data_IF_943879098733
#
_entry.id   IF_943879098733
#
_cell.length_a   1.000
_cell.length_b   1.000
_cell.length_c   1.000
_cell.angle_alpha   90.00
_cell.angle_beta   90.00
_cell.angle_gamma   90.00
#
_symmetry.space_group_name_H-M   'P 1'
#
loop_
_entity.id
_entity.type
_entity.pdbx_description
1 polymer ?
#
# COMPACT_ATOMS: atom_id res chain seq x y z
N UNK A 1 15.74 78.39 14.04
CA UNK A 1 14.95 76.99 14.66
C UNK A 1 15.06 76.10 13.59
N UNK A 2 16.45 75.23 13.44
CA UNK A 2 16.11 74.35 12.30
C UNK A 2 15.42 72.49 13.35
N UNK A 3 13.86 72.27 12.78
CA UNK A 3 13.74 71.07 13.53
C UNK A 3 14.03 70.12 12.85
N UNK A 4 14.91 69.55 13.27
CA UNK A 4 15.19 67.88 12.41
C UNK A 4 14.30 66.99 12.47
N UNK A 5 13.91 66.22 11.44
CA UNK A 5 13.08 65.49 11.14
C UNK A 5 14.01 64.19 11.48
N UNK A 6 14.11 63.38 12.54
CA UNK A 6 14.21 62.12 12.85
C UNK A 6 13.22 60.90 11.68
N UNK A 7 14.04 60.72 10.79
CA UNK A 7 13.37 59.75 10.23
C UNK A 7 13.85 58.75 10.75
N UNK A 8 12.90 57.81 12.07
CA UNK A 8 13.01 56.48 12.14
C UNK A 8 12.72 55.38 11.51
N UNK A 9 13.58 55.20 10.79
CA UNK A 9 13.45 54.09 9.68
C UNK A 9 13.26 52.89 10.45
N UNK A 10 12.17 52.10 10.94
CA UNK A 10 11.11 50.96 11.46
C UNK A 10 11.71 50.08 10.14
N UNK A 11 13.04 49.34 10.26
CA UNK A 11 13.61 48.30 9.50
C UNK A 11 12.34 47.25 9.84
N UNK A 12 10.98 47.10 9.12
CA UNK A 12 10.17 45.85 9.17
C UNK A 12 11.46 44.76 9.32
N UNK A 13 12.18 44.18 9.73
CA UNK A 13 12.61 43.13 9.90
C UNK A 13 11.83 41.44 9.59
N UNK A 14 11.03 41.66 8.27
CA UNK A 14 10.54 40.95 7.43
C UNK A 14 10.91 39.86 7.99
N UNK A 15 10.59 38.72 9.05
CA UNK A 15 11.06 37.33 9.42
C UNK A 15 10.14 36.99 8.35
N UNK A 16 11.06 36.57 7.50
CA UNK A 16 11.12 35.23 6.84
C UNK A 16 11.15 33.93 7.29
N UNK A 17 9.55 33.78 7.73
CA UNK A 17 9.02 32.34 8.21
C UNK A 17 9.83 31.80 7.07
N UNK A 18 11.02 31.33 7.37
CA UNK A 18 11.50 29.77 6.66
C UNK A 18 10.43 28.36 6.75
N UNK A 19 9.62 28.55 5.57
CA UNK A 19 8.74 27.07 5.69
C UNK A 19 9.82 26.37 6.21
N UNK A 20 9.36 25.80 7.19
CA UNK A 20 10.38 24.81 7.94
C UNK A 20 9.88 23.27 6.39
N UNK A 21 11.32 23.19 6.62
CA UNK A 21 10.92 21.81 5.29
C UNK A 21 10.11 21.07 5.38
N UNK A 22 9.27 20.62 4.75
CA UNK A 22 7.75 19.14 5.48
C UNK A 22 8.71 18.56 5.12
N UNK A 23 8.64 17.24 6.52
CA UNK A 23 9.27 16.28 7.07
C UNK A 23 8.43 15.11 5.73
N UNK A 24 9.54 14.85 5.53
CA UNK A 24 9.20 13.21 5.20
C UNK A 24 8.41 12.38 6.00
N UNK A 25 7.40 11.91 5.10
CA UNK A 25 5.84 10.88 5.81
C UNK A 25 6.70 9.54 5.44
N UNK A 26 6.87 8.29 6.35
CA UNK A 26 6.95 6.59 5.51
C UNK A 26 5.96 6.71 6.44
N UNK A 27 5.10 5.72 5.76
CA UNK A 27 4.09 5.17 6.63
C UNK A 27 4.42 3.38 6.90
N UNK A 28 4.69 2.66 7.27
CA UNK A 28 5.19 0.72 7.84
C UNK A 28 3.83 0.20 8.09
N UNK A 29 3.29 -0.06 7.29
CA UNK A 29 2.05 -1.15 7.37
C UNK A 29 2.96 -3.09 7.80
N UNK A 30 3.10 -3.81 8.99
CA UNK A 30 3.08 -5.06 8.87
C UNK A 30 2.47 -5.54 8.93
N UNK A 31 2.27 -6.78 8.28
CA UNK A 31 1.28 -7.51 7.77
C UNK A 31 1.28 -8.89 8.87
N UNK A 32 0.08 -9.11 9.12
CA UNK A 32 0.00 -10.01 10.06
C UNK A 32 1.06 -10.36 11.35
N UNK A 33 1.69 -8.95 12.00
CA UNK A 33 2.27 -8.89 12.87
C UNK A 33 1.52 -8.73 14.40
N UNK A 34 2.10 -9.93 15.24
CA UNK A 34 1.08 -9.85 16.43
C UNK A 34 2.02 -8.83 17.60
N UNK A 35 1.10 -8.39 18.13
CA UNK A 35 1.53 -7.47 19.46
C UNK A 35 2.76 -7.82 19.90
N UNK A 36 3.00 -9.28 20.36
CA UNK A 36 3.68 -9.98 21.01
C UNK A 36 5.23 -9.98 20.54
N UNK A 37 5.47 -9.88 18.70
CA UNK A 37 6.26 -9.93 17.76
C UNK A 37 7.26 -8.99 17.87
N UNK A 38 6.91 -7.99 18.81
CA UNK A 38 8.19 -7.09 18.75
C UNK A 38 8.64 -6.65 20.18
N UNK A 39 10.06 -6.57 20.26
CA UNK A 39 10.97 -6.44 21.22
C UNK A 39 10.07 -5.21 21.81
N UNK A 40 10.04 -4.18 21.69
CA UNK A 40 9.47 -3.27 22.19
C UNK A 40 8.38 -3.43 23.13
N UNK A 41 7.66 -4.38 22.59
CA UNK A 41 6.10 -4.38 23.03
C UNK A 41 6.16 -6.02 24.51
N UNK A 42 7.53 -6.29 24.16
CA UNK A 42 7.27 -7.58 25.89
C UNK A 42 7.84 -8.59 24.58
N UNK A 43 8.08 -8.87 23.47
CA UNK A 43 9.27 -9.97 22.99
C UNK A 43 10.15 -10.71 23.60
N UNK A 44 10.10 -11.99 23.99
CA UNK A 44 11.31 -11.99 24.64
C UNK A 44 11.92 -13.37 23.66
N UNK A 45 11.21 -13.72 22.91
CA UNK A 45 11.84 -14.39 21.57
C UNK A 45 12.38 -13.59 20.39
N UNK A 46 11.89 -12.62 19.78
CA UNK A 46 12.02 -11.96 18.80
C UNK A 46 12.63 -10.68 19.34
N UNK A 47 14.16 -10.54 18.17
CA UNK A 47 14.48 -9.20 18.46
C UNK A 47 14.33 -8.02 17.47
N UNK A 48 13.87 -7.31 17.76
CA UNK A 48 13.61 -6.25 16.92
C UNK A 48 14.20 -4.68 16.93
N UNK A 49 15.57 -4.54 17.22
CA UNK A 49 15.75 -3.44 17.46
C UNK A 49 15.89 -2.32 16.88
N UNK A 50 15.77 -2.06 15.74
CA UNK A 50 14.82 -1.17 14.60
C UNK A 50 13.41 -0.65 15.33
N UNK A 51 12.85 -1.57 15.51
CA UNK A 51 11.40 -0.76 16.20
C UNK A 51 11.55 -0.34 17.17
N UNK A 52 12.43 -0.83 18.49
CA UNK A 52 13.14 -0.52 19.50
C UNK A 52 13.89 0.65 19.60
N UNK A 53 14.59 1.03 18.62
CA UNK A 53 15.01 2.15 18.66
C UNK A 53 14.06 3.65 18.30
N UNK A 54 13.23 3.00 17.18
CA UNK A 54 11.60 3.71 16.33
C UNK A 54 10.62 4.31 17.92
N UNK A 55 10.58 3.17 18.54
CA UNK A 55 9.91 3.22 20.02
C UNK A 55 10.23 4.18 21.09
N UNK A 56 11.90 4.26 21.36
CA UNK A 56 12.52 4.77 22.27
C UNK A 56 12.51 6.36 22.06
N UNK A 57 12.96 6.07 20.37
CA UNK A 57 13.10 7.63 19.69
C UNK A 57 11.79 8.62 19.76
N UNK A 58 10.73 7.92 19.79
CA UNK A 58 9.19 8.63 19.20
C UNK A 58 8.45 8.43 20.38
N UNK A 59 7.02 8.11 19.36
CA UNK A 59 5.77 7.70 20.80
C UNK A 59 5.49 6.41 20.34
N UNK A 60 5.10 6.08 21.65
CA UNK A 60 4.67 4.29 21.50
C UNK A 60 3.06 4.65 21.74
N UNK A 61 2.08 3.94 21.28
CA UNK A 61 0.60 4.41 21.75
C UNK A 61 0.24 2.98 21.98
N UNK A 62 0.42 3.04 23.14
CA UNK A 62 -0.60 1.46 23.55
C UNK A 62 -1.65 0.97 23.85
N UNK A 63 -2.36 1.64 23.08
CA UNK A 63 -3.96 1.80 22.60
C UNK A 63 -4.09 1.88 21.28
N UNK A 64 -3.57 1.70 20.72
CA UNK A 64 -3.44 1.44 18.81
C UNK A 64 -3.66 0.55 18.56
N UNK A 65 -5.28 0.26 17.82
CA UNK A 65 -5.93 -0.42 17.10
C UNK A 65 -6.08 -0.26 15.50
N UNK A 66 -5.78 -1.40 15.05
CA UNK A 66 -5.97 -1.36 13.30
C UNK A 66 -7.44 -1.61 13.61
N UNK A 67 -8.07 -0.86 12.10
CA UNK A 67 -9.82 -0.88 12.03
C UNK A 67 -10.42 -2.34 11.42
N UNK A 68 -9.42 -3.04 11.29
CA UNK A 68 -10.27 -4.52 10.83
C UNK A 68 -9.03 -5.84 11.25
N UNK A 69 -9.57 -6.70 11.69
CA UNK A 69 -8.61 -7.88 11.71
C UNK A 69 -7.78 -8.41 10.38
N UNK A 70 -8.16 -8.07 9.35
CA UNK A 70 -7.98 -8.43 8.20
C UNK A 70 -6.98 -7.47 6.81
N UNK A 71 -6.30 -7.95 5.95
CA UNK A 71 -6.22 -7.22 4.91
C UNK A 71 -6.31 -6.09 4.07
N UNK A 72 -7.43 -6.36 3.14
CA UNK A 72 -8.28 -5.51 2.50
C UNK A 72 -8.90 -4.36 2.91
N UNK A 73 -9.87 -4.74 4.35
CA UNK A 73 -10.67 -3.77 5.12
C UNK A 73 -9.73 -2.89 5.77
N UNK A 74 -8.45 -3.45 6.36
CA UNK A 74 -7.62 -1.99 7.48
C UNK A 74 -6.71 -1.73 6.32
N UNK A 75 -6.20 -1.96 4.99
CA UNK A 75 -5.86 -1.17 4.02
C UNK A 75 -6.76 0.05 3.24
N UNK A 76 -7.91 -0.45 3.31
CA UNK A 76 -9.38 0.47 2.73
C UNK A 76 -9.08 1.77 3.67
N UNK A 77 -8.90 1.25 5.24
CA UNK A 77 -8.99 2.05 5.80
C UNK A 77 -7.97 3.15 5.74
N UNK A 78 -6.79 2.93 5.83
CA UNK A 78 -5.94 3.37 6.05
C UNK A 78 -5.69 4.10 5.12
N UNK A 79 -6.26 4.19 3.52
CA UNK A 79 -5.84 5.13 2.18
C UNK A 79 -7.53 5.71 2.17
N UNK A 80 -8.80 5.56 2.85
CA UNK A 80 -9.78 6.65 3.10
C UNK A 80 -10.00 7.44 3.90
N UNK A 81 -9.23 6.66 5.03
CA UNK A 81 -10.04 7.18 6.70
C UNK A 81 -11.24 6.81 6.54
N UNK A 82 -11.98 6.10 6.22
CA UNK A 82 -12.97 5.35 6.32
C UNK A 82 -13.03 4.05 7.28
N UNK A 83 -13.49 3.73 8.03
CA UNK A 83 -14.47 2.30 8.69
C UNK A 83 -14.72 1.22 7.62
N UNK A 84 -14.02 0.63 7.10
CA UNK A 84 -14.53 -0.44 6.14
C UNK A 84 -15.81 -1.48 6.69
N UNK A 85 -16.68 -1.01 7.20
CA UNK A 85 -18.11 -1.60 7.28
C UNK A 85 -18.97 -0.52 6.62
N UNK A 86 -18.65 0.69 6.26
CA UNK A 86 -19.38 1.54 5.63
C UNK A 86 -19.28 0.79 4.03
N UNK A 87 -18.26 -0.21 3.63
CA UNK A 87 -18.10 0.07 2.97
C UNK A 87 -18.46 -1.49 2.51
N UNK A 88 -19.21 -2.50 2.18
CA UNK A 88 -19.79 -3.63 1.67
C UNK A 88 -18.91 -4.57 1.08
N UNK A 89 -18.33 -4.10 0.40
CA UNK A 89 -16.83 -4.26 -0.69
C UNK A 89 -15.69 -4.31 -0.01
N UNK A 90 -15.66 -3.61 1.03
CA UNK A 90 -14.23 -3.48 1.66
C UNK A 90 -14.22 -5.46 2.41
N UNK A 91 -14.23 -6.09 1.77
CA UNK A 91 -14.25 -7.95 1.66
C UNK A 91 -12.85 -8.00 1.66
N UNK A 92 -11.97 -9.28 2.31
CA UNK A 92 -10.64 -9.74 1.68
C UNK A 92 -11.02 -10.02 0.17
N UNK A 93 -10.52 -9.80 -0.84
CA UNK A 93 -10.17 -9.44 -2.14
C UNK A 93 -9.31 -10.51 -2.77
N UNK A 94 -9.79 -11.30 -3.93
CA UNK A 94 -8.97 -12.31 -4.36
C UNK A 94 -7.78 -11.57 -5.31
N UNK A 95 -6.67 -12.13 -5.70
CA UNK A 95 -5.65 -11.74 -6.34
C UNK A 95 -6.07 -10.59 -7.49
N UNK A 96 -7.18 -11.00 -8.24
CA UNK A 96 -7.10 -10.64 -9.49
C UNK A 96 -8.38 -9.07 -9.58
N UNK A 97 -8.96 -9.05 -8.30
CA UNK A 97 -9.97 -8.30 -7.87
C UNK A 97 -9.87 -6.73 -8.54
N UNK A 98 -10.77 -6.43 -9.02
CA UNK A 98 -10.87 -4.50 -9.86
C UNK A 98 -10.70 -4.19 -8.55
N UNK A 99 -10.11 -2.42 -8.84
CA UNK A 99 -10.00 -1.63 -7.69
C UNK A 99 -10.59 -1.85 -7.02
N UNK A 100 -10.64 -1.39 -6.03
CA UNK A 100 -11.96 -1.38 -4.71
C UNK A 100 -12.43 0.12 -4.21
N UNK A 101 -10.87 0.65 -4.42
CA UNK A 101 -10.97 2.34 -4.45
C UNK A 101 -11.58 3.02 -5.23
N UNK A 102 -12.78 4.01 -5.21
CA UNK A 102 -12.99 4.79 -6.06
C UNK A 102 -12.11 5.69 -6.30
N UNK A 103 -11.70 6.11 -7.91
CA UNK A 103 -11.16 7.35 -8.38
C UNK A 103 -11.45 8.55 -8.11
N UNK A 104 -12.71 8.74 -7.69
CA UNK A 104 -13.45 10.14 -7.05
C UNK A 104 -13.04 10.45 -5.68
N UNK A 105 -12.69 8.82 -4.87
CA UNK A 105 -12.72 9.03 -3.38
C UNK A 105 -11.36 9.91 -3.40
N UNK A 106 -11.67 10.73 -1.62
CA UNK A 106 -10.45 11.63 -1.33
C UNK A 106 -9.50 10.47 -0.06
N UNK A 107 -8.32 10.33 -0.78
CA UNK A 107 -7.78 9.42 -0.06
C UNK A 107 -6.29 10.05 0.50
N UNK A 108 -5.88 9.55 1.25
CA UNK A 108 -4.44 9.68 1.94
C UNK A 108 -3.40 10.56 1.07
N UNK A 109 -3.12 9.26 -0.22
CA UNK A 109 -2.35 10.01 -1.11
C UNK A 109 -2.31 11.56 -1.79
N UNK A 110 -4.02 11.35 -2.15
CA UNK A 110 -4.03 12.57 -2.25
C UNK A 110 -3.81 13.82 -2.05
N UNK A 111 -4.15 13.33 -0.47
CA UNK A 111 -4.34 14.69 0.64
C UNK A 111 -2.63 15.07 0.42
N UNK A 112 -1.98 14.37 0.44
CA UNK A 112 -0.59 14.43 0.63
C UNK A 112 0.14 15.49 -1.05
N UNK A 113 -0.59 14.44 -1.77
CA UNK A 113 -0.11 15.32 -3.31
C UNK A 113 -0.29 16.66 -3.23
N UNK A 114 -1.64 16.87 -2.56
CA UNK A 114 -2.12 18.39 -2.51
C UNK A 114 -1.40 19.47 -1.61
N UNK A 115 -0.92 18.62 -0.77
CA UNK A 115 0.27 19.44 0.48
C UNK A 115 1.72 19.42 -0.23
N UNK A 116 1.26 19.09 -1.68
CA UNK A 116 2.92 18.90 -2.33
C UNK A 116 4.19 17.96 -2.38
N UNK A 117 3.46 16.69 -1.42
CA UNK A 117 4.37 15.73 -1.50
C UNK A 117 4.18 14.89 -2.65
N UNK A 118 5.76 14.15 -3.08
CA UNK A 118 5.63 12.98 -3.79
C UNK A 118 5.23 11.90 -3.28
N UNK A 119 4.14 11.30 -4.00
CA UNK A 119 3.59 10.02 -3.44
C UNK A 119 3.95 8.53 -4.00
N UNK A 120 4.05 7.31 -2.47
CA UNK A 120 4.69 6.25 -3.38
C UNK A 120 4.00 5.25 -2.74
N UNK A 121 3.67 3.82 -3.18
CA UNK A 121 3.02 2.69 -2.66
C UNK A 121 4.21 1.54 -3.04
N UNK A 122 4.73 0.62 -2.05
CA UNK A 122 5.63 -0.20 -1.90
C UNK A 122 4.92 -1.46 -1.26
N UNK A 123 5.18 -2.82 -2.08
CA UNK A 123 4.80 -4.02 -1.40
C UNK A 123 3.42 -4.71 -1.35
N UNK A 124 2.84 -4.99 -0.45
CA UNK A 124 1.45 -5.79 -0.62
C UNK A 124 0.26 -4.45 -0.79
N UNK A 125 -0.24 -4.69 -1.52
CA UNK A 125 -1.63 -3.79 -1.89
C UNK A 125 -2.87 -4.62 -1.54
N UNK A 126 -3.21 -5.66 -1.87
CA UNK A 126 -4.76 -5.40 -1.81
C UNK A 126 -5.91 -5.34 -1.45
N UNK A 127 -5.79 -4.20 -2.78
CA UNK A 127 -7.18 -3.47 -2.25
C UNK A 127 -7.33 -3.43 -4.02
N UNK A 128 -7.36 -4.71 -4.99
CA UNK A 128 -7.40 -4.43 -6.25
C UNK A 128 -7.03 -3.65 -7.47
N UNK A 129 -6.88 -3.75 -8.60
CA UNK A 129 -6.99 -3.23 -9.48
C UNK A 129 -6.60 -3.34 -11.01
N UNK A 130 -7.16 -2.36 -11.65
CA UNK A 130 -7.77 -2.15 -12.87
C UNK A 130 -9.27 -2.43 -12.77
N UNK A 131 -9.75 -3.05 -14.15
CA UNK A 131 -11.40 -3.34 -14.45
C UNK A 131 -11.65 -5.18 -14.12
N UNK A 132 -12.31 -5.67 -14.18
CA UNK A 132 -12.73 -7.04 -13.61
C UNK A 132 -12.34 -8.04 -15.21
N UNK A 133 -12.25 -7.40 -16.21
CA UNK A 133 -12.01 -7.65 -17.33
C UNK A 133 -10.45 -7.49 -17.88
N UNK A 134 -9.64 -6.98 -16.70
CA UNK A 134 -8.27 -6.93 -17.14
C UNK A 134 -6.93 -7.47 -17.58
N UNK A 135 -6.34 -7.07 -18.62
CA UNK A 135 -5.16 -8.26 -19.05
C UNK A 135 -4.28 -7.53 -18.20
N UNK A 136 -3.31 -8.64 -17.60
CA UNK A 136 -2.26 -8.76 -16.78
C UNK A 136 -0.79 -8.69 -17.88
N UNK A 137 -1.11 -8.70 -19.49
CA UNK A 137 0.10 -8.44 -20.14
C UNK A 137 0.55 -6.80 -20.84
N UNK A 138 -0.91 -6.27 -20.73
CA UNK A 138 -0.86 -4.90 -20.51
C UNK A 138 -0.93 -4.07 -19.50
N UNK A 139 -1.35 -1.97 -19.52
CA UNK A 139 -1.12 -1.47 -17.95
C UNK A 139 -2.46 -2.02 -17.51
N UNK A 140 -2.30 -2.01 -16.65
CA UNK A 140 -3.84 -2.36 -15.83
C UNK A 140 -4.02 -0.72 -15.05
N UNK A 141 -5.34 -0.02 -15.34
CA UNK A 141 -6.03 0.80 -14.77
C UNK A 141 -7.11 0.73 -14.50
N UNK A 142 -7.48 1.04 -13.62
CA UNK A 142 -7.19 1.74 -12.28
C UNK A 142 -6.69 1.30 -11.50
N UNK A 143 -5.77 1.90 -10.84
CA UNK A 143 -4.36 1.10 -10.15
C UNK A 143 -4.21 2.28 -8.59
N UNK A 144 -3.19 2.18 -8.49
CA UNK A 144 -2.44 2.89 -6.84
C UNK A 144 -2.34 4.81 -7.89
N UNK A 145 -1.70 4.77 -8.69
CA UNK A 145 -1.74 6.34 -9.22
C UNK A 145 -3.27 6.86 -9.62
N UNK A 146 -4.01 6.20 -9.74
CA UNK A 146 -5.58 6.78 -9.92
C UNK A 146 -5.94 6.77 -8.96
N UNK A 147 -5.73 6.40 -7.28
CA UNK A 147 -6.35 6.96 -6.59
C UNK A 147 -4.95 7.89 -5.80
N UNK A 148 -4.02 8.39 -6.02
CA UNK A 148 -3.21 9.15 -5.72
C UNK A 148 -1.53 8.65 -5.40
N UNK A 149 -1.29 8.10 -6.09
CA UNK A 149 0.36 7.62 -5.71
C UNK A 149 0.93 7.87 -7.28
N UNK A 150 2.41 8.87 -6.66
CA UNK A 150 3.05 9.34 -8.42
C UNK A 150 3.94 8.04 -8.20
N UNK A 151 4.68 7.24 -7.74
CA UNK A 151 4.86 5.82 -7.96
C UNK A 151 4.17 4.71 -7.12
N UNK A 152 4.34 3.50 -7.78
CA UNK A 152 3.85 1.90 -6.85
C UNK A 152 4.76 1.22 -7.51
N UNK A 153 5.11 -0.12 -6.60
CA UNK A 153 5.61 -1.29 -6.99
C UNK A 153 5.11 -2.23 -6.11
N UNK A 154 4.05 -2.98 -6.76
CA UNK A 154 3.24 -3.44 -5.75
C UNK A 154 3.13 -4.94 -5.88
N UNK A 155 2.86 -5.89 -4.93
CA UNK A 155 2.38 -7.17 -5.07
C UNK A 155 0.70 -6.95 -5.23
N UNK A 156 0.31 -7.59 -6.44
CA UNK A 156 -1.30 -7.41 -6.16
C UNK A 156 -2.06 -7.87 -4.99
N UNK A 157 -2.31 -8.79 -4.52
CA UNK A 157 -2.44 -9.18 -3.18
C UNK A 157 -1.78 -10.09 -2.03
N UNK A 158 -1.10 -11.00 -1.97
CA UNK A 158 -0.24 -11.68 -1.34
C UNK A 158 0.38 -13.12 -2.22
N UNK A 159 1.22 -13.17 -1.76
CA UNK A 159 2.27 -14.20 -2.15
C UNK A 159 1.78 -15.76 -2.40
N UNK A 160 0.80 -15.92 -1.88
CA UNK A 160 -0.38 -17.30 -1.74
C UNK A 160 -1.38 -17.25 -2.71
N UNK A 161 -1.53 -15.85 -3.55
CA UNK A 161 -2.67 -15.62 -3.79
C UNK A 161 -1.97 -15.21 -5.69
N UNK A 162 -2.58 -15.92 -6.56
CA UNK A 162 -2.47 -15.38 -7.97
C UNK A 162 -3.24 -13.75 -8.82
N UNK A 163 -2.15 -13.36 -9.55
CA UNK A 163 -0.99 -13.68 -10.11
C UNK A 163 -0.21 -13.06 -8.73
N UNK A 164 1.02 -13.96 -8.36
CA UNK A 164 2.16 -13.34 -7.49
C UNK A 164 3.13 -12.53 -8.18
N UNK A 165 2.86 -11.94 -9.04
CA UNK A 165 3.91 -11.02 -9.99
C UNK A 165 3.89 -9.53 -8.98
N UNK A 166 5.12 -8.51 -9.35
CA UNK A 166 5.25 -7.52 -9.22
C UNK A 166 4.40 -6.62 -9.99
N UNK A 167 3.95 -5.58 -9.95
CA UNK A 167 3.27 -4.49 -10.78
C UNK A 167 4.35 -3.12 -10.52
N UNK A 168 4.54 -2.57 -11.29
CA UNK A 168 5.51 -1.09 -11.14
C UNK A 168 4.40 -0.31 -12.42
N UNK A 169 4.33 0.69 -11.68
CA UNK A 169 3.16 1.45 -12.22
C UNK A 169 2.02 1.27 -12.86
N UNK A 170 1.23 0.54 -12.50
CA UNK A 170 0.21 -0.24 -13.19
C UNK A 170 1.09 -1.67 -14.35
N UNK A 171 2.39 -1.98 -14.69
CA UNK A 171 2.43 -3.16 -15.57
C UNK A 171 3.36 -4.24 -14.56
N UNK A 172 3.20 -5.44 -15.28
CA UNK A 172 3.61 -6.63 -14.53
C UNK A 172 5.13 -6.67 -15.20
N UNK A 173 6.35 -6.39 -14.37
CA UNK A 173 7.68 -6.35 -13.95
C UNK A 173 8.17 -7.63 -14.52
N UNK A 174 8.87 -7.66 -15.90
CA UNK A 174 9.54 -9.11 -16.13
C UNK A 174 8.82 -9.86 -17.35
N UNK A 175 7.11 -9.06 -17.27
CA UNK A 175 6.49 -9.97 -18.69
C UNK A 175 7.89 -10.29 -20.04
N UNK A 176 7.16 -11.78 -20.72
CA UNK A 176 7.85 -12.48 -21.87
C UNK A 176 6.90 -12.10 -23.06
N UNK A 177 6.72 -11.39 -23.64
CA UNK A 177 5.72 -11.43 -24.62
C UNK A 177 5.49 -12.87 -25.28
N UNK A 178 6.71 -14.30 -25.21
CA UNK A 178 6.48 -15.22 -25.69
C UNK A 178 5.93 -16.19 -25.04
N UNK A 179 5.94 -15.57 -23.76
CA UNK A 179 5.11 -16.80 -22.14
C UNK A 179 4.53 -15.64 -21.62
N UNK A 180 2.96 -15.10 -22.29
CA UNK A 180 1.90 -14.72 -21.67
C UNK A 180 1.81 -14.63 -20.64
N UNK A 181 1.36 -14.19 -19.35
CA UNK A 181 0.62 -13.75 -18.19
C UNK A 181 -0.66 -14.74 -18.13
N UNK A 182 -1.13 -15.87 -17.95
CA UNK A 182 -2.62 -16.33 -17.75
C UNK A 182 -3.29 -16.39 -16.10
N UNK A 183 -4.15 -15.53 -15.79
CA UNK A 183 -4.64 -15.77 -14.31
C UNK A 183 -6.35 -16.46 -14.25
N UNK A 184 -6.41 -17.14 -13.59
CA UNK A 184 -8.03 -17.78 -13.60
C UNK A 184 -7.82 -18.01 -12.23
N UNK A 185 -9.47 -17.71 -11.30
CA UNK A 185 -9.95 -17.76 -10.28
C UNK A 185 -10.96 -18.91 -10.44
N UNK A 186 -11.28 -19.57 -11.73
CA UNK A 186 -12.40 -20.21 -11.89
C UNK A 186 -12.10 -21.17 -12.07
N UNK A 187 -10.82 -21.66 -13.17
CA UNK A 187 -10.63 -23.02 -13.94
C UNK A 187 -9.43 -23.37 -13.64
N UNK A 188 -8.63 -24.21 -13.57
CA UNK A 188 -7.50 -24.72 -14.10
C UNK A 188 -6.65 -24.23 -15.64
N UNK A 189 -5.76 -24.00 -16.07
CA UNK A 189 -5.03 -23.89 -17.40
C UNK A 189 -5.55 -25.65 -17.76
N UNK A 190 -5.85 -25.93 -18.72
CA UNK A 190 -5.31 -27.52 -19.65
C UNK A 190 -3.62 -27.59 -19.53
N UNK A 191 -3.34 -28.87 -18.97
CA UNK A 191 -1.98 -29.44 -18.55
C UNK A 191 -0.77 -28.89 -17.23
N UNK A 192 -2.16 -28.17 -16.53
CA UNK A 192 -0.89 -27.64 -15.15
C UNK A 192 -1.65 -28.59 -14.25
N UNK A 193 -0.72 -28.55 -13.19
CA UNK A 193 -0.65 -29.52 -12.07
C UNK A 193 -1.40 -28.82 -11.07
N UNK A 194 -2.26 -29.52 -10.74
CA UNK A 194 -3.31 -29.21 -9.42
C UNK A 194 -3.04 -30.39 -8.10
N UNK A 195 -3.36 -29.43 -7.04
CA UNK A 195 -2.72 -30.12 -5.60
C UNK A 195 -3.48 -31.16 -5.82
N UNK A 196 -4.43 -31.76 -6.56
CA UNK A 196 -4.38 -33.38 -6.17
C UNK A 196 -3.74 -34.38 -7.10
N UNK A 197 -3.31 -33.88 -8.35
CA UNK A 197 -2.67 -34.15 -9.30
C UNK A 197 -0.73 -34.39 -8.60
N UNK A 198 -0.91 -33.36 -8.39
CA UNK A 198 0.90 -33.26 -7.30
C UNK A 198 0.86 -32.52 -6.17
N UNK A 199 0.32 -33.35 -5.61
CA UNK A 199 0.20 -32.80 -3.67
C UNK A 199 1.34 -31.89 -3.49
N UNK A 200 2.62 -32.79 -3.93
CA UNK A 200 3.93 -32.39 -3.55
C UNK A 200 4.27 -30.95 -3.84
N UNK A 201 3.81 -30.63 -5.16
CA UNK A 201 4.12 -29.26 -5.66
C UNK A 201 3.01 -27.98 -4.98
N UNK A 202 2.28 -28.28 -5.01
CA UNK A 202 0.87 -27.08 -4.30
C UNK A 202 0.19 -27.76 -3.23
N UNK A 203 0.20 -27.18 -2.08
CA UNK A 203 -0.25 -27.60 -0.74
C UNK A 203 -1.50 -26.96 -0.23
N UNK A 204 -1.62 -25.92 -1.47
CA UNK A 204 -2.98 -24.91 -0.92
C UNK A 204 -3.81 -25.02 -2.47
N UNK A 205 -5.19 -24.85 -2.00
CA UNK A 205 -6.25 -25.17 -3.07
C UNK A 205 -6.04 -26.88 -3.73
N UNK A 206 -6.35 -27.37 -3.60
CA UNK A 206 -5.99 -28.62 -4.12
C UNK A 206 -6.74 -28.93 -5.68
N UNK A 207 -7.92 -28.37 -5.96
CA UNK A 207 -8.33 -27.90 -7.42
C UNK A 207 -7.99 -26.28 -7.85
N UNK A 208 -7.15 -25.30 -7.64
CA UNK A 208 -6.47 -24.60 -8.07
C UNK A 208 -5.03 -24.87 -8.74
N UNK A 209 -4.92 -24.80 -10.27
CA UNK A 209 -3.69 -24.58 -10.67
C UNK A 209 -2.55 -23.25 -10.85
N UNK A 210 -1.36 -23.69 -11.07
CA UNK A 210 -0.56 -22.47 -11.01
C UNK A 210 -1.46 -21.20 -11.56
N UNK A 211 -1.02 -20.05 -11.31
CA UNK A 211 -0.80 -18.92 -12.50
C UNK A 211 0.60 -18.74 -13.17
N UNK A 212 0.54 -19.27 -14.45
CA UNK A 212 1.85 -18.93 -15.25
C UNK A 212 2.52 -17.59 -14.92
N UNK A 213 3.73 -17.74 -14.52
CA UNK A 213 4.83 -16.24 -14.60
C UNK A 213 6.11 -16.60 -15.33
#
# INVERSE_FOLDING_TARGET
MQKTFLLSAAACAALAVQAAAKPNIIVILADDLGYGDVSAQGSATIHTPNFDRLANGGVRFTQGYATSATSTPSRYALFTGMYPWKNKDAAILPGDAPLLIKESEFTLPRMLQKAGYTTAAIGKWHLGMGTADKNWNEEIKPGAREIGFDYSNLIAATNDRTPTVYVENGRVVGLDPADPLLVSYTANFPGEPTGMSHPQLLKMHPEIGRAHV
#
